data_IF_650503205848
#
_entry.id   IF_650503205848
#
_cell.length_a   1.000
_cell.length_b   1.000
_cell.length_c   1.000
_cell.angle_alpha   90.00
_cell.angle_beta   90.00
_cell.angle_gamma   90.00
#
_symmetry.space_group_name_H-M   'P 1'
#
loop_
_entity.id
_entity.type
_entity.pdbx_description
1 polymer ?
#
# COMPACT_ATOMS: atom_id res chain seq x y z
N UNK A 1 17.68 1.88 1.54
CA UNK A 1 18.76 2.99 1.66
C UNK A 1 19.03 2.88 -0.41
N UNK A 2 19.29 4.10 -0.60
CA UNK A 2 19.34 3.57 -2.26
C UNK A 2 21.00 3.42 -2.46
N UNK A 3 20.99 2.48 -3.38
CA UNK A 3 22.14 1.76 -3.71
C UNK A 3 23.51 2.87 -4.81
N UNK A 4 24.69 2.94 -3.97
CA UNK A 4 25.73 3.45 -4.25
C UNK A 4 25.26 3.62 -6.33
N UNK A 5 25.66 4.77 -6.88
CA UNK A 5 25.40 5.50 -8.16
C UNK A 5 24.10 5.18 -8.59
N UNK A 6 23.07 4.90 -7.99
CA UNK A 6 21.58 5.48 -8.54
C UNK A 6 21.42 6.57 -9.48
N UNK A 7 21.81 7.92 -9.18
CA UNK A 7 21.48 8.64 -9.79
C UNK A 7 22.10 9.02 -11.25
N UNK A 8 23.02 7.64 -11.65
CA UNK A 8 23.18 7.62 -13.06
C UNK A 8 22.30 6.95 -13.67
N UNK A 9 21.43 6.00 -12.99
CA UNK A 9 20.24 5.43 -13.96
C UNK A 9 18.81 6.14 -14.16
N UNK A 10 19.38 6.30 -15.59
CA UNK A 10 18.32 7.56 -16.31
C UNK A 10 16.40 6.73 -16.03
N UNK A 11 16.91 5.27 -15.51
CA UNK A 11 15.28 4.89 -15.57
C UNK A 11 13.89 5.72 -14.37
N UNK A 12 12.91 5.17 -14.27
CA UNK A 12 11.84 5.64 -13.37
C UNK A 12 12.02 4.68 -12.61
N UNK A 13 11.73 4.55 -11.17
CA UNK A 13 11.82 3.78 -9.48
C UNK A 13 10.34 4.04 -9.37
N UNK A 14 9.88 2.80 -8.55
CA UNK A 14 8.77 2.91 -8.75
C UNK A 14 8.57 1.71 -6.98
N UNK A 15 7.92 2.60 -6.35
CA UNK A 15 6.90 1.82 -5.39
C UNK A 15 6.19 0.85 -5.22
N UNK A 16 6.30 -0.45 -4.87
CA UNK A 16 5.20 -1.36 -5.21
C UNK A 16 4.76 -2.12 -3.81
N UNK A 17 3.42 -1.80 -3.02
CA UNK A 17 3.32 -2.25 -2.24
C UNK A 17 2.35 -3.58 -2.09
N UNK A 18 2.52 -4.49 -1.75
CA UNK A 18 2.24 -5.69 -1.94
C UNK A 18 0.97 -5.85 -0.39
N UNK A 19 0.04 -5.82 -0.68
CA UNK A 19 -0.92 -5.44 0.14
C UNK A 19 -2.03 -6.94 0.13
N UNK A 20 -1.13 -7.93 -0.63
CA UNK A 20 -1.62 -9.41 -0.55
C UNK A 20 -1.42 -10.11 0.63
N UNK A 21 -2.51 -10.18 2.19
CA UNK A 21 -2.48 -10.43 2.88
C UNK A 21 -3.17 -12.14 3.08
N UNK A 22 -2.59 -13.17 2.43
CA UNK A 22 -3.47 -14.32 2.46
C UNK A 22 -3.50 -15.21 3.50
N UNK A 23 -2.43 -14.97 4.48
CA UNK A 23 -2.53 -15.97 5.50
C UNK A 23 -3.55 -15.85 6.25
N UNK A 24 -3.97 -17.20 7.19
CA UNK A 24 -5.18 -17.07 8.23
C UNK A 24 -4.66 -16.89 9.38
N UNK A 25 -4.10 -15.17 10.20
CA UNK A 25 -3.60 -15.31 11.08
C UNK A 25 -2.71 -14.09 10.76
N UNK A 26 -2.64 -13.42 10.10
CA UNK A 26 -2.17 -11.99 9.79
C UNK A 26 -3.49 -10.96 9.25
N UNK A 27 -4.04 -10.48 10.43
CA UNK A 27 -5.12 -9.67 10.54
C UNK A 27 -4.63 -7.80 10.02
N UNK A 28 -3.36 -8.05 9.98
CA UNK A 28 -2.53 -6.62 10.24
C UNK A 28 -2.81 -5.61 8.94
N UNK A 29 -2.95 -5.73 7.73
CA UNK A 29 -3.42 -5.11 6.88
C UNK A 29 -4.60 -4.36 6.51
N UNK A 30 -5.66 -5.43 7.16
CA UNK A 30 -6.85 -5.18 7.19
C UNK A 30 -7.17 -3.97 8.16
N UNK A 31 -6.79 -3.84 8.84
CA UNK A 31 -7.23 -2.51 9.81
C UNK A 31 -6.09 -1.27 9.19
N UNK A 32 -5.41 -1.43 8.23
CA UNK A 32 -4.84 -0.47 7.86
C UNK A 32 -5.52 0.30 6.65
N UNK A 33 -6.25 -0.55 5.69
CA UNK A 33 -6.77 -0.26 4.37
C UNK A 33 -8.02 -0.05 5.24
N UNK A 34 -8.77 -0.62 6.51
CA UNK A 34 -10.05 -0.40 6.74
C UNK A 34 -10.09 0.95 7.81
N UNK A 35 -9.04 0.99 8.69
CA UNK A 35 -9.12 1.86 9.85
C UNK A 35 -8.58 3.46 9.30
N UNK A 36 -8.38 3.72 8.42
CA UNK A 36 -7.40 4.80 7.43
C UNK A 36 -6.53 4.89 6.58
N UNK A 37 -7.06 4.53 4.94
CA UNK A 37 -6.33 4.37 3.62
C UNK A 37 -5.32 5.31 3.89
N UNK A 38 -5.57 7.00 4.64
CA UNK A 38 -4.56 7.90 4.51
C UNK A 38 -3.41 7.72 4.68
N UNK A 39 -3.23 6.81 5.83
CA UNK A 39 -1.84 6.47 6.28
C UNK A 39 -0.96 5.86 5.54
N UNK A 40 -1.66 4.78 4.96
CA UNK A 40 -0.98 3.86 3.78
C UNK A 40 -0.76 4.90 2.25
N UNK A 41 -1.35 5.63 1.78
CA UNK A 41 -0.37 7.20 1.03
C UNK A 41 0.31 7.85 1.75
N UNK A 42 0.88 8.07 2.68
CA UNK A 42 1.79 9.32 3.26
C UNK A 42 2.58 8.00 3.59
N UNK A 43 2.64 6.81 3.81
CA UNK A 43 3.73 5.91 3.87
C UNK A 43 4.28 5.51 3.30
N UNK A 44 3.30 5.37 1.27
CA UNK A 44 3.88 5.91 0.34
C UNK A 44 4.66 7.12 -0.15
N UNK A 45 4.15 8.18 0.44
CA UNK A 45 5.00 9.61 -0.02
C UNK A 45 5.88 9.51 0.89
N UNK A 46 6.24 9.40 1.86
CA UNK A 46 7.30 9.05 2.66
C UNK A 46 8.55 7.98 1.95
N UNK A 47 8.03 6.77 1.60
CA UNK A 47 8.99 5.79 1.59
C UNK A 47 9.23 6.49 -0.01
N UNK A 48 8.55 7.08 -1.29
CA UNK A 48 8.53 7.10 -2.25
C UNK A 48 9.03 8.52 -2.73
N UNK A 49 9.76 9.31 -1.58
CA UNK A 49 10.47 10.46 -1.68
C UNK A 49 11.78 9.77 -1.20
N UNK A 50 12.31 8.96 -0.05
CA UNK A 50 13.22 8.64 0.42
C UNK A 50 14.03 7.11 -0.84
N UNK A 51 13.25 7.05 -2.14
CA UNK A 51 14.15 6.22 -2.28
C UNK A 51 13.69 7.15 -4.15
N UNK A 52 13.36 8.20 -4.05
CA UNK A 52 13.35 9.17 -5.39
C UNK A 52 12.28 8.26 -6.50
N UNK A 53 10.69 7.59 -6.24
CA UNK A 53 10.15 7.06 -6.84
C UNK A 53 9.05 8.01 -7.36
N UNK A 54 9.16 7.46 -9.10
CA UNK A 54 8.45 8.21 -9.60
C UNK A 54 6.66 7.78 -9.80
N UNK A 55 6.50 6.94 -9.54
CA UNK A 55 4.85 6.56 -8.77
C UNK A 55 5.45 5.46 -8.19
N UNK A 56 3.74 5.21 -7.40
CA UNK A 56 3.54 4.05 -6.00
C UNK A 56 2.30 3.38 -7.00
N UNK A 57 2.31 1.82 -6.39
CA UNK A 57 1.18 0.88 -6.97
C UNK A 57 1.08 0.26 -5.97
N UNK A 58 -0.35 0.10 -5.38
CA UNK A 58 -0.51 -1.12 -4.83
C UNK A 58 -1.43 -1.83 -4.87
N UNK A 59 -0.58 -3.12 -4.89
CA UNK A 59 -1.42 -4.78 -5.00
C UNK A 59 -2.30 -4.66 -4.42
N UNK A 60 -3.61 -4.82 -4.61
CA UNK A 60 -4.72 -5.51 -3.59
C UNK A 60 -5.62 -6.28 -3.91
N UNK A 61 -6.01 -7.89 -3.37
CA UNK A 61 -6.26 -8.86 -3.64
C UNK A 61 -8.05 -8.23 -3.40
N UNK A 62 -8.34 -8.70 -4.44
CA UNK A 62 -10.03 -8.78 -4.63
C UNK A 62 -11.19 -8.97 -3.62
N UNK A 63 -10.59 -9.55 -2.68
CA UNK A 63 -11.26 -10.71 -1.27
C UNK A 63 -11.53 -9.01 0.01
N UNK A 64 -10.55 -8.58 -0.45
CA UNK A 64 -10.60 -6.74 0.32
C UNK A 64 -11.35 -5.58 -0.03
N UNK A 65 -11.72 -5.93 -1.50
CA UNK A 65 -12.22 -4.72 -2.08
C UNK A 65 -14.13 -4.81 -1.50
N UNK A 66 -14.34 -6.50 -1.31
CA UNK A 66 -15.90 -6.24 -1.21
C UNK A 66 -16.08 -5.61 0.24
N UNK A 67 -14.83 -6.32 0.89
CA UNK A 67 -15.10 -5.30 2.25
C UNK A 67 -14.93 -4.29 2.73
N UNK A 68 -14.64 -3.39 1.59
CA UNK A 68 -14.59 -2.09 1.43
C UNK A 68 -15.71 -1.32 1.45
N UNK A 69 -16.19 -2.12 0.34
CA UNK A 69 -17.81 -1.69 0.18
C UNK A 69 -19.21 -2.39 0.59
N UNK A 70 -18.83 -3.18 1.63
CA UNK A 70 -19.94 -3.65 2.75
C UNK A 70 -19.63 -2.73 4.25
N UNK A 71 -21.04 -1.51 3.90
CA UNK A 71 -21.21 -0.84 5.20
C UNK A 71 -21.61 -1.53 6.25
N UNK A 72 -21.18 -1.53 7.28
CA UNK A 72 -22.33 -2.31 8.25
C UNK A 72 -23.96 -1.69 8.01
N UNK A 73 -24.50 -3.15 7.61
CA UNK A 73 -25.91 -3.29 7.49
C UNK A 73 -26.05 -2.81 9.10
N UNK A 74 -26.51 -1.40 9.32
CA UNK A 74 -27.23 -1.12 10.41
C UNK A 74 -28.40 -2.27 10.91
N UNK A 75 -28.27 -3.24 12.25
CA UNK A 75 -29.38 -3.43 12.87
C UNK A 75 -30.39 -2.35 12.97
N UNK A 76 -31.71 -2.48 12.71
CA UNK A 76 -32.59 -1.29 13.09
C UNK A 76 -33.54 -1.17 12.09
#
# INVERSE_FOLDING_TARGET
MNKPGWEKNPRPRYLVVNADEGDLGTCKDREILRGGPHKLVEGCLVAGRAMNASAAYIYVRVEFIQEAQTEPTKPG
#
